data_IF_651950183075
#
_entry.id   IF_651950183075
#
_cell.length_a   1.000
_cell.length_b   1.000
_cell.length_c   1.000
_cell.angle_alpha   90.00
_cell.angle_beta   90.00
_cell.angle_gamma   90.00
#
_symmetry.space_group_name_H-M   'P 1'
#
loop_
_entity.id
_entity.type
_entity.pdbx_description
1 polymer ?
#
# COMPACT_ATOMS: atom_id res chain seq x y z
N UNK A 1 -9.26 -7.02 10.12
CA UNK A 1 -8.25 -6.51 10.36
C UNK A 1 -6.92 -6.72 9.66
N UNK A 2 -6.69 -6.44 8.43
CA UNK A 2 -5.36 -7.32 7.85
C UNK A 2 -5.39 -6.30 6.62
N UNK A 3 -3.76 -6.04 6.11
CA UNK A 3 -3.23 -4.93 5.24
C UNK A 3 -2.92 -6.17 4.34
N UNK A 4 -3.42 -5.59 3.22
CA UNK A 4 -2.99 -6.15 1.82
C UNK A 4 -1.76 -6.15 0.86
N UNK A 5 -1.31 -6.19 0.18
CA UNK A 5 -0.55 -5.56 -1.19
C UNK A 5 -0.90 -6.52 -2.12
N UNK A 6 -0.98 -5.84 -3.75
CA UNK A 6 -1.55 -6.45 -4.93
C UNK A 6 0.17 -7.18 -5.46
N UNK A 7 -0.08 -7.00 -6.27
CA UNK A 7 1.02 -7.73 -7.36
C UNK A 7 1.71 -6.57 -7.88
N UNK A 8 3.22 -6.04 -7.82
CA UNK A 8 3.66 -5.22 -8.52
C UNK A 8 3.44 -4.96 -10.18
N UNK A 9 2.56 -4.55 -10.87
CA UNK A 9 2.04 -4.80 -12.43
C UNK A 9 2.87 -2.94 -12.86
N UNK A 10 2.38 -2.10 -12.00
CA UNK A 10 1.99 -1.16 -12.82
C UNK A 10 3.53 -0.38 -12.91
N UNK A 11 3.95 -0.17 -14.40
CA UNK A 11 5.24 0.23 -14.65
C UNK A 11 5.65 1.76 -14.87
N UNK A 12 5.80 2.58 -13.86
CA UNK A 12 6.12 3.98 -13.73
C UNK A 12 7.19 4.52 -13.28
N UNK A 13 7.80 5.58 -13.39
CA UNK A 13 8.72 6.48 -13.13
C UNK A 13 10.23 5.37 -12.95
N UNK A 14 10.53 3.82 -13.60
CA UNK A 14 11.67 3.13 -13.85
C UNK A 14 11.27 1.97 -12.63
N UNK A 15 10.06 2.12 -11.80
CA UNK A 15 9.35 1.13 -10.99
C UNK A 15 8.27 0.28 -11.72
N UNK A 16 8.01 -0.53 -10.59
CA UNK A 16 6.92 -1.51 -10.29
C UNK A 16 5.99 -0.93 -9.37
N UNK A 17 5.04 -0.55 -10.04
CA UNK A 17 4.18 -0.16 -8.39
C UNK A 17 3.10 -0.96 -8.28
N UNK A 18 1.95 -1.28 -7.04
CA UNK A 18 1.24 -1.84 -6.35
C UNK A 18 0.62 -1.03 -5.74
N UNK A 19 -0.69 -1.46 -5.05
CA UNK A 19 -1.21 -1.01 -4.04
C UNK A 19 -1.01 -1.58 -2.41
N UNK A 20 -1.49 -0.66 -1.79
CA UNK A 20 -1.48 -1.11 -0.20
C UNK A 20 -2.73 -0.80 0.11
N UNK A 21 -3.87 -1.51 0.70
CA UNK A 21 -5.48 -1.28 1.38
C UNK A 21 -4.99 -2.30 2.28
N UNK A 22 -6.32 -1.62 3.10
CA UNK A 22 -6.19 -2.25 4.67
C UNK A 22 -7.99 -2.86 4.87
N UNK A 23 -8.72 -3.37 5.69
CA UNK A 23 -9.76 -3.28 6.09
C UNK A 23 -10.41 -2.44 6.79
N UNK A 24 -9.29 -1.50 6.83
CA UNK A 24 -9.85 -0.38 8.00
C UNK A 24 -8.50 0.76 7.62
N UNK A 25 -9.31 2.28 7.25
CA UNK A 25 -8.09 3.05 6.76
C UNK A 25 -7.47 3.44 8.15
N UNK A 26 -7.64 3.62 9.25
CA UNK A 26 -6.38 3.60 10.47
C UNK A 26 -5.76 2.70 10.45
N UNK A 27 -5.84 1.29 10.30
CA UNK A 27 -4.74 0.35 9.73
C UNK A 27 -4.04 0.91 8.84
N UNK A 28 -4.52 0.66 8.07
CA UNK A 28 -3.86 1.25 6.45
C UNK A 28 -3.01 2.49 6.87
N UNK A 29 -3.09 3.30 7.83
CA UNK A 29 -2.11 4.77 8.09
C UNK A 29 -1.24 4.09 8.82
N UNK A 30 -1.37 2.69 10.27
CA UNK A 30 -0.40 2.89 10.94
C UNK A 30 0.46 1.90 10.02
N UNK A 31 0.17 0.94 9.56
CA UNK A 31 0.93 0.31 8.43
C UNK A 31 1.98 1.10 7.80
N UNK A 32 1.06 1.98 6.76
CA UNK A 32 2.10 2.48 5.99
C UNK A 32 2.98 3.51 6.58
N UNK A 33 2.41 3.91 8.05
CA UNK A 33 3.94 4.75 8.95
C UNK A 33 4.99 3.61 9.50
N UNK A 34 4.82 2.15 9.86
CA UNK A 34 5.41 1.20 10.12
C UNK A 34 6.57 0.94 8.93
N UNK A 35 6.23 1.39 7.75
CA UNK A 35 6.57 0.72 6.43
C UNK A 35 7.50 2.14 6.30
N UNK A 36 7.51 3.28 6.66
CA UNK A 36 8.17 4.12 5.78
C UNK A 36 7.83 5.14 4.77
N UNK A 37 5.96 4.74 4.44
CA UNK A 37 5.46 5.79 3.81
C UNK A 37 4.92 6.91 4.39
N UNK A 38 4.75 8.25 3.23
CA UNK A 38 4.41 9.15 4.06
C UNK A 38 3.33 9.32 4.07
N UNK A 39 2.25 9.82 4.84
CA UNK A 39 0.75 10.33 5.20
C UNK A 39 0.69 11.06 3.60
N UNK A 40 0.86 12.02 3.26
CA UNK A 40 0.89 12.73 1.76
C UNK A 40 0.92 11.39 0.67
N UNK A 41 0.96 10.90 0.71
CA UNK A 41 0.85 9.56 0.07
C UNK A 41 -0.19 8.91 -0.14
N UNK A 42 -1.01 9.11 0.47
CA UNK A 42 -2.80 8.51 0.79
C UNK A 42 -3.44 8.68 -0.10
N UNK A 43 -4.28 7.98 -0.66
CA UNK A 43 -5.33 8.28 -1.67
C UNK A 43 -6.48 7.46 -1.27
N UNK A 44 -7.61 8.77 -1.07
CA UNK A 44 -8.59 8.32 -0.28
C UNK A 44 -9.89 8.96 -0.55
N UNK A 45 -10.82 8.65 -0.03
CA UNK A 45 -12.02 9.74 -0.43
C UNK A 45 -11.69 11.02 -0.01
N UNK A 46 -12.37 12.50 -0.88
CA UNK A 46 -13.10 12.07 -2.16
C UNK A 46 -12.70 11.86 -3.21
N UNK A 47 -11.45 11.34 -3.49
CA UNK A 47 -10.04 11.54 -4.92
C UNK A 47 -10.50 10.21 -5.49
N UNK A 48 -10.19 8.88 -4.56
CA UNK A 48 -10.67 7.70 -4.84
C UNK A 48 -11.28 6.66 -3.79
N UNK A 49 -12.44 6.03 -4.76
CA UNK A 49 -13.61 5.30 -3.73
C UNK A 49 -12.84 4.55 -2.34
N UNK A 50 -11.79 3.89 -2.88
CA UNK A 50 -10.76 3.49 -2.22
C UNK A 50 -9.27 3.53 -1.36
N UNK A 51 -9.49 3.27 -0.38
CA UNK A 51 -8.55 3.84 0.42
C UNK A 51 -6.94 3.17 -0.06
N UNK A 52 -5.55 4.07 0.15
CA UNK A 52 -4.60 2.94 -0.68
C UNK A 52 -3.59 3.60 -0.28
N UNK A 53 -2.39 2.85 -0.38
CA UNK A 53 -1.51 3.84 -0.63
C UNK A 53 -0.57 3.00 -1.87
N UNK A 54 0.27 4.18 -2.63
CA UNK A 54 0.82 3.73 -4.00
C UNK A 54 2.28 3.79 -3.27
N UNK A 55 2.66 2.36 -3.44
CA UNK A 55 4.51 1.78 -3.01
C UNK A 55 5.06 0.76 -4.33
N UNK A 56 6.22 0.70 -4.58
CA UNK A 56 7.12 0.19 -5.16
C UNK A 56 6.94 -1.17 -5.01
N UNK A 57 7.41 -2.43 -5.62
CA UNK A 57 8.09 -3.46 -5.18
C UNK A 57 9.12 -3.61 -4.44
N UNK A 58 9.82 -2.17 -3.77
CA UNK A 58 10.75 -2.36 -2.83
C UNK A 58 10.23 -2.07 -2.03
N UNK A 59 8.78 -1.58 -1.53
CA UNK A 59 8.00 -1.47 -0.10
C UNK A 59 7.60 -2.43 -0.35
N UNK A 60 6.80 -3.07 -1.34
CA UNK A 60 5.90 -4.76 -1.40
C UNK A 60 6.68 -5.48 -0.41
N UNK A 61 7.75 -5.88 -0.87
CA UNK A 61 9.01 -6.96 -0.30
C UNK A 61 8.95 -7.12 1.01
N UNK A 62 8.89 -5.43 1.51
CA UNK A 62 8.95 -4.65 2.87
C UNK A 62 7.65 -4.94 3.84
N UNK A 63 6.70 -5.12 3.23
CA UNK A 63 5.38 -4.81 3.61
C UNK A 63 4.82 -6.62 4.07
N UNK A 64 5.43 -7.50 2.83
CA UNK A 64 4.90 -8.97 3.47
C UNK A 64 5.87 -9.32 4.00
N UNK A 65 6.73 -8.96 4.03
CA UNK A 65 7.82 -9.23 5.59
C UNK A 65 7.10 -8.68 6.84
N UNK A 66 6.82 -7.20 6.86
CA UNK A 66 5.49 -7.04 7.95
C UNK A 66 4.59 -7.56 8.02
N UNK A 67 4.19 -8.41 7.56
CA UNK A 67 2.43 -9.18 7.74
C UNK A 67 1.32 -8.83 6.96
N UNK A 68 1.79 -8.07 5.97
CA UNK A 68 0.86 -7.65 4.28
C UNK A 68 0.78 -8.94 3.81
N UNK A 69 -0.56 -9.33 3.85
CA UNK A 69 -1.00 -10.66 3.29
C UNK A 69 -1.33 -10.18 1.46
N UNK A 70 -0.66 -10.97 0.79
CA UNK A 70 -0.23 -10.78 -0.56
C UNK A 70 -1.58 -11.12 -1.44
N UNK A 71 -2.42 -10.52 -2.51
CA UNK A 71 -3.34 -11.08 -2.92
C UNK A 71 -3.23 -11.09 -4.42
N UNK A 72 -4.04 -11.19 -4.95
CA UNK A 72 -3.86 -11.13 -6.64
C UNK A 72 -4.73 -10.31 -7.61
#
# INVERSE_FOLDING_TARGET
MAVYVDAAIWKWAGHRWCHLMADDTDELHRFASRLGVKRSSYQGPPRTSAPHYDITGFERDRAVRLGAIECS
#
